data_IF_086143755528
#
_entry.id   IF_086143755528
#
_cell.length_a   1.000
_cell.length_b   1.000
_cell.length_c   1.000
_cell.angle_alpha   90.00
_cell.angle_beta   90.00
_cell.angle_gamma   90.00
#
_symmetry.space_group_name_H-M   'P 1'
#
loop_
_entity.id
_entity.type
_entity.pdbx_description
1 polymer ?
#
# COMPACT_ATOMS: atom_id res chain seq x y z
N UNK A 1 39.10 6.80 4.48
CA UNK A 1 38.13 8.05 4.90
C UNK A 1 36.33 7.11 4.36
N UNK A 2 35.67 7.35 5.65
CA UNK A 2 34.36 6.76 5.21
C UNK A 2 33.58 8.14 4.89
N UNK A 3 33.17 7.34 3.49
CA UNK A 3 31.83 8.72 2.93
C UNK A 3 30.85 8.80 3.35
N UNK A 4 30.44 9.48 4.94
CA UNK A 4 29.07 10.10 5.51
C UNK A 4 27.90 10.51 4.39
N UNK A 5 28.41 11.10 3.70
CA UNK A 5 28.02 12.17 2.09
C UNK A 5 27.03 10.67 1.08
N UNK A 6 27.17 9.95 1.21
CA UNK A 6 26.29 9.05 0.08
C UNK A 6 25.27 7.93 0.96
N UNK A 7 25.27 8.24 2.25
CA UNK A 7 24.22 7.58 3.34
C UNK A 7 23.08 8.04 2.96
N UNK A 8 21.92 7.67 2.31
CA UNK A 8 20.16 7.84 2.36
C UNK A 8 19.79 8.36 3.26
N UNK A 9 19.22 9.59 3.69
CA UNK A 9 17.95 9.75 4.48
C UNK A 9 17.11 8.77 4.73
N UNK A 10 17.14 8.23 5.62
CA UNK A 10 16.22 7.05 6.10
C UNK A 10 14.71 7.58 6.25
N UNK A 11 13.31 7.21 5.44
CA UNK A 11 12.59 7.41 5.44
C UNK A 11 11.58 7.29 6.68
N UNK A 12 10.47 8.09 6.91
CA UNK A 12 9.70 7.74 8.52
C UNK A 12 9.08 6.59 7.93
N UNK A 13 8.20 6.23 8.95
CA UNK A 13 7.45 4.79 9.42
C UNK A 13 6.29 4.60 8.46
N UNK A 14 5.70 5.84 8.60
CA UNK A 14 4.48 6.41 7.86
C UNK A 14 4.81 5.75 6.10
N UNK A 15 5.44 6.67 5.57
CA UNK A 15 6.12 6.96 4.48
C UNK A 15 6.54 5.57 3.93
N UNK A 16 7.11 4.78 4.64
CA UNK A 16 7.73 3.69 4.31
C UNK A 16 6.34 2.59 4.09
N UNK A 17 5.62 2.23 4.58
CA UNK A 17 4.51 1.46 4.66
C UNK A 17 3.71 1.74 3.20
N UNK A 18 3.80 3.52 2.82
CA UNK A 18 2.53 3.87 1.48
C UNK A 18 3.54 3.66 0.45
N UNK A 19 4.77 3.67 0.63
CA UNK A 19 5.78 3.45 -0.78
C UNK A 19 5.83 1.72 -1.05
N UNK A 20 5.42 1.13 -0.01
CA UNK A 20 5.78 -0.35 -0.14
C UNK A 20 4.03 -0.82 -0.75
N UNK A 21 3.47 0.03 -0.02
CA UNK A 21 1.93 -0.77 -0.16
C UNK A 21 1.93 -0.30 -2.14
N UNK A 22 2.27 1.32 -2.54
CA UNK A 22 2.22 1.47 -3.34
C UNK A 22 2.64 0.67 -4.70
N UNK A 23 3.87 0.49 -4.54
CA UNK A 23 4.78 -0.11 -5.38
C UNK A 23 4.16 -1.36 -5.44
N UNK A 24 3.67 -2.93 -4.54
CA UNK A 24 3.01 -3.40 -4.43
C UNK A 24 1.72 -3.46 -5.39
N UNK A 25 0.92 -2.16 -5.31
CA UNK A 25 -0.58 -2.40 -6.10
C UNK A 25 -0.39 -2.03 -7.58
N UNK A 26 1.05 -1.39 -7.92
CA UNK A 26 1.02 -0.91 -9.28
C UNK A 26 2.07 -2.20 -9.69
N UNK A 27 2.80 -3.09 -9.84
CA UNK A 27 3.15 -4.24 -9.83
C UNK A 27 2.42 -5.21 -9.97
N UNK A 28 1.66 -5.48 -9.13
CA UNK A 28 0.75 -6.82 -9.24
C UNK A 28 -1.07 -6.42 -10.01
N UNK A 29 -1.98 -7.10 -10.49
CA UNK A 29 -2.69 -7.31 -10.75
C UNK A 29 -3.84 -6.90 -9.97
N UNK A 30 -4.98 -6.26 -10.25
CA UNK A 30 -5.82 -5.42 -8.78
C UNK A 30 -7.09 -6.16 -8.94
N UNK A 31 -7.59 -6.65 -10.20
CA UNK A 31 -9.12 -7.28 -10.19
C UNK A 31 -9.09 -8.68 -9.84
N UNK A 32 -9.91 -8.96 -9.54
CA UNK A 32 -10.51 -10.62 -9.03
C UNK A 32 -11.58 -10.58 -9.23
N UNK A 33 -12.37 -11.87 -9.68
CA UNK A 33 -13.85 -11.73 -9.95
C UNK A 33 -13.97 -13.38 -9.37
N UNK A 34 -15.68 -13.08 -8.46
CA UNK A 34 -16.05 -14.62 -7.92
C UNK A 34 -16.15 -15.64 -8.71
N UNK A 35 -16.10 -15.40 -10.06
CA UNK A 35 -16.71 -16.70 -11.35
C UNK A 35 -15.20 -17.51 -11.36
N UNK A 36 -14.14 -16.67 -10.73
CA UNK A 36 -12.28 -17.38 -11.60
C UNK A 36 -12.68 -18.45 -10.16
N UNK A 37 -12.00 -19.82 -10.98
CA UNK A 37 -11.42 -20.63 -10.47
C UNK A 37 -10.41 -20.40 -9.02
N UNK A 38 -10.46 -21.47 -7.71
CA UNK A 38 -10.16 -21.57 -6.83
C UNK A 38 -8.80 -20.91 -6.43
N UNK A 39 -8.16 -21.76 -7.56
CA UNK A 39 -6.69 -21.85 -7.67
C UNK A 39 -5.91 -20.38 -8.25
N UNK A 40 -7.05 -19.62 -8.96
CA UNK A 40 -6.58 -18.70 -9.32
C UNK A 40 -6.38 -16.98 -8.08
N UNK A 41 -7.59 -17.41 -7.53
CA UNK A 41 -8.01 -16.37 -6.48
C UNK A 41 -6.78 -16.55 -5.48
N UNK A 42 -6.38 -17.73 -5.30
CA UNK A 42 -5.57 -18.36 -3.87
C UNK A 42 -4.13 -17.64 -4.70
N UNK A 43 -3.75 -18.02 -5.75
CA UNK A 43 -2.42 -17.94 -6.70
C UNK A 43 -2.49 -16.35 -6.52
N UNK A 44 -3.51 -15.38 -6.82
CA UNK A 44 -3.56 -13.60 -7.05
C UNK A 44 -3.48 -13.31 -5.52
N UNK A 45 -3.83 -13.59 -4.38
CA UNK A 45 -3.35 -13.12 -2.67
C UNK A 45 -2.05 -13.80 -2.60
N UNK A 46 -1.74 -14.91 -2.64
CA UNK A 46 -0.32 -15.60 -2.46
C UNK A 46 0.96 -14.99 -3.35
N UNK A 47 0.37 -13.97 -4.36
CA UNK A 47 1.20 -12.95 -5.16
C UNK A 47 1.73 -12.01 -4.23
N UNK A 48 0.32 -10.75 -4.20
CA UNK A 48 0.52 -10.39 -2.89
C UNK A 48 1.40 -9.93 -2.20
N UNK A 49 0.89 -10.86 -1.07
CA UNK A 49 2.01 -11.14 -0.25
C UNK A 49 3.44 -11.28 0.13
N UNK A 50 3.75 -12.44 -0.82
CA UNK A 50 4.80 -12.80 -1.54
C UNK A 50 5.88 -11.27 -1.98
N UNK A 51 5.28 -10.49 -2.90
CA UNK A 51 5.89 -9.62 -3.59
C UNK A 51 5.89 -8.65 -2.68
N UNK A 52 5.16 -8.19 -1.57
CA UNK A 52 5.45 -7.45 -0.23
C UNK A 52 6.40 -7.36 0.31
N UNK A 53 6.62 -8.97 0.61
CA UNK A 53 7.45 -9.40 1.79
C UNK A 53 8.70 -9.22 0.88
N UNK A 54 9.13 -9.33 -0.33
CA UNK A 54 10.69 -9.13 -1.16
C UNK A 54 10.63 -7.31 -1.11
N UNK A 55 9.69 -6.49 -1.28
CA UNK A 55 10.42 -5.38 -0.94
C UNK A 55 10.52 -4.66 0.12
N UNK A 56 10.30 -5.58 1.34
CA UNK A 56 10.47 -5.32 2.39
C UNK A 56 12.17 -4.76 2.86
N UNK A 57 13.22 -5.52 2.14
CA UNK A 57 14.76 -5.39 2.17
C UNK A 57 14.97 -3.96 1.13
N UNK A 58 14.61 -4.05 0.10
CA UNK A 58 14.32 -2.84 -0.55
C UNK A 58 13.87 -1.61 -0.07
N UNK A 59 12.81 -1.93 1.13
CA UNK A 59 12.39 -0.23 1.52
C UNK A 59 13.11 0.46 2.29
N UNK A 60 14.55 -0.09 2.77
CA UNK A 60 15.23 0.88 3.76
C UNK A 60 15.94 1.85 3.42
N UNK A 61 16.34 1.64 1.61
CA UNK A 61 16.65 3.02 1.16
C UNK A 61 15.87 3.49 -0.08
N UNK A 62 14.54 2.79 -0.16
CA UNK A 62 13.48 3.64 -0.95
C UNK A 62 13.66 5.17 -0.59
N UNK A 63 13.57 5.74 -1.99
CA UNK A 63 12.83 7.31 -1.84
C UNK A 63 11.28 7.16 -2.28
N UNK A 64 10.61 8.35 -1.19
CA UNK A 64 9.34 8.45 -1.96
C UNK A 64 9.54 8.54 -3.41
N UNK A 65 8.90 8.77 -4.76
CA UNK A 65 8.99 9.31 -6.14
C UNK A 65 8.13 10.12 -6.26
N UNK A 66 8.19 10.61 -7.48
CA UNK A 66 6.90 11.83 -7.78
C UNK A 66 5.13 10.67 -8.55
N UNK A 67 5.59 9.47 -8.64
CA UNK A 67 4.42 8.25 -8.69
C UNK A 67 3.80 7.90 -7.38
N UNK A 68 4.64 7.98 -6.12
CA UNK A 68 4.21 7.52 -4.78
C UNK A 68 3.56 8.73 -3.75
N UNK A 69 1.88 8.78 -4.64
CA UNK A 69 0.72 9.67 -4.10
C UNK A 69 0.34 8.83 -3.07
N UNK A 70 0.54 10.05 -2.06
CA UNK A 70 -0.39 9.81 -0.56
C UNK A 70 -1.46 9.05 -0.79
N UNK A 71 -1.82 7.67 0.20
CA UNK A 71 -3.30 6.76 -0.13
C UNK A 71 -4.09 7.82 1.10
N UNK A 72 -5.23 8.23 0.75
CA UNK A 72 -5.68 8.98 1.54
C UNK A 72 -6.48 8.10 2.94
N UNK A 73 -6.93 7.15 2.20
CA UNK A 73 -7.66 5.72 3.13
C UNK A 73 -7.01 4.78 2.61
N UNK A 74 -6.72 3.62 3.66
CA UNK A 74 -6.96 2.24 3.56
C UNK A 74 -7.72 1.25 3.63
N UNK A 75 -9.11 1.98 3.59
CA UNK A 75 -10.25 1.48 3.85
C UNK A 75 -11.08 1.79 2.25
N UNK A 76 -11.58 1.07 2.00
CA UNK A 76 -12.73 1.74 0.29
C UNK A 76 -13.92 2.84 1.47
N UNK A 77 -13.94 3.46 0.42
CA UNK A 77 -15.60 4.28 0.58
C UNK A 77 -16.28 4.00 1.29
N UNK A 78 -16.59 2.55 0.15
CA UNK A 78 -18.05 1.32 0.68
C UNK A 78 -18.25 1.27 1.55
N UNK A 79 -16.92 0.94 2.79
CA UNK A 79 -17.32 0.86 4.08
C UNK A 79 -17.66 1.95 4.82
N UNK A 80 -17.35 2.96 4.98
CA UNK A 80 -17.95 4.46 5.60
C UNK A 80 -19.03 5.18 4.44
N UNK A 81 -19.33 4.97 3.80
CA UNK A 81 -20.96 4.95 3.15
C UNK A 81 -22.17 4.15 3.96
N UNK A 82 -22.78 5.42 4.96
CA UNK A 82 -23.46 4.86 5.98
C UNK A 82 -23.05 4.92 7.73
N UNK A 83 -21.82 5.33 7.86
CA UNK A 83 -21.76 5.94 9.30
C UNK A 83 -22.16 7.24 9.23
N UNK A 84 -23.38 7.73 9.80
CA UNK A 84 -23.66 8.92 10.60
C UNK A 84 -22.43 9.18 11.70
N UNK A 85 -21.90 10.28 11.54
CA UNK A 85 -21.72 11.10 12.34
C UNK A 85 -22.29 11.31 13.73
N UNK A 86 -21.84 11.12 15.19
CA UNK A 86 -22.56 11.69 16.36
C UNK A 86 -22.77 13.01 16.22
N UNK A 87 -24.47 13.39 16.30
CA UNK A 87 -24.91 14.65 16.26
C UNK A 87 -25.01 15.36 14.53
N UNK A 88 -26.35 15.50 14.40
CA UNK A 88 -26.94 16.29 13.97
C UNK A 88 -28.30 16.83 13.97
N UNK A 89 -28.05 17.99 14.76
CA UNK A 89 -29.65 18.85 15.46
C UNK A 89 -30.84 18.51 13.96
N UNK A 90 -31.53 18.42 13.87
CA UNK A 90 -32.95 18.56 12.66
C UNK A 90 -33.42 19.47 13.05
N UNK A 91 -33.44 20.86 13.36
CA UNK A 91 -34.19 21.94 13.68
C UNK A 91 -34.07 22.95 12.55
#
# INVERSE_FOLDING_TARGET
MYSFKEIQTVIPAKDMVDVVLSRTQRRTPTEVHPQFKITRIRSFYMRKVIKRQKQRRLARDAKKGEGDHHIPEKKPKHLFSGKMGFKRDRR
#
